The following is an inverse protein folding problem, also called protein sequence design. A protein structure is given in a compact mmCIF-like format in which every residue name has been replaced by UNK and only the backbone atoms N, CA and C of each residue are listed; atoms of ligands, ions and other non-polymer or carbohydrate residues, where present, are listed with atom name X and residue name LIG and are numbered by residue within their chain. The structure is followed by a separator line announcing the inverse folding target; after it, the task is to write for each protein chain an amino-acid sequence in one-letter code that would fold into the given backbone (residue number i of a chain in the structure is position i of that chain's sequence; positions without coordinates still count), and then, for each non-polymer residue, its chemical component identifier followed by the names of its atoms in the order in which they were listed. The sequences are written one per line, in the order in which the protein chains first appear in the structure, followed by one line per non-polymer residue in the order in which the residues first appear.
data_IF_582668924391
#
_entry.id   IF_582668924391
#
_cell.length_a   1.000
_cell.length_b   1.000
_cell.length_c   1.000
_cell.angle_alpha   90.00
_cell.angle_beta   90.00
_cell.angle_gamma   90.00
#
_symmetry.space_group_name_H-M   'P 1'
#
loop_
_entity.id
_entity.type
_entity.pdbx_description
1 polymer ?
#
# COMPACT_ATOMS: atom_id res chain seq x y z
N UNK A 1 -24.66 -8.62 11.99
CA UNK A 1 -23.43 -7.87 12.12
C UNK A 1 -22.84 -6.84 12.05
N UNK A 2 -23.25 -5.77 12.40
CA UNK A 2 -23.46 -4.23 12.40
C UNK A 2 -23.01 -3.47 13.39
N UNK A 3 -22.09 -3.92 14.40
CA UNK A 3 -21.83 -3.58 15.82
C UNK A 3 -20.29 -3.30 16.14
N UNK A 4 -19.66 -3.76 15.09
CA UNK A 4 -17.68 -3.82 15.69
C UNK A 4 -17.09 -2.42 15.03
N UNK A 5 -17.78 -1.66 14.00
CA UNK A 5 -17.17 -0.59 13.41
C UNK A 5 -17.15 0.55 14.15
N UNK A 6 -18.12 0.69 15.19
CA UNK A 6 -18.05 2.07 16.15
C UNK A 6 -16.95 2.35 17.14
N UNK A 7 -16.68 1.05 17.45
CA UNK A 7 -15.39 1.07 18.85
C UNK A 7 -14.50 1.79 18.50
N UNK A 8 -14.18 1.50 17.62
CA UNK A 8 -12.06 2.62 16.73
C UNK A 8 -12.52 3.42 17.03
N UNK A 9 -13.49 4.27 16.44
CA UNK A 9 -13.63 5.74 16.12
C UNK A 9 -13.72 6.65 17.93
N UNK A 10 -14.26 5.68 19.07
CA UNK A 10 -14.40 6.23 20.23
C UNK A 10 -13.34 5.83 21.37
N UNK A 11 -12.38 5.53 20.90
CA UNK A 11 -11.20 4.97 22.08
C UNK A 11 -9.86 6.16 21.34
N UNK A 12 -9.93 7.08 20.44
CA UNK A 12 -9.10 8.08 19.91
C UNK A 12 -9.60 9.61 20.95
N UNK A 13 -10.30 9.69 21.51
CA UNK A 13 -11.08 10.68 22.53
C UNK A 13 -10.45 10.99 23.79
N UNK A 14 -9.68 10.18 24.18
CA UNK A 14 -8.75 10.67 25.65
C UNK A 14 -7.27 10.76 25.37
N UNK A 15 -7.32 11.93 24.84
CA UNK A 15 -6.07 12.87 25.20
C UNK A 15 -6.38 14.07 25.11
N UNK A 16 -5.72 15.11 26.83
CA UNK A 16 -6.10 16.49 26.98
C UNK A 16 -5.33 17.21 25.95
N UNK A 17 -6.41 17.74 24.37
CA UNK A 17 -5.90 18.04 23.80
C UNK A 17 -6.22 20.17 24.07
N UNK A 18 -4.08 20.04 24.60
CA UNK A 18 -4.02 21.66 24.48
C UNK A 18 -4.65 21.99 23.09
N UNK A 19 -5.49 23.24 23.24
CA UNK A 19 -5.87 24.12 22.20
C UNK A 19 -4.12 24.16 21.33
N UNK A 20 -4.24 23.83 20.04
CA UNK A 20 -2.90 24.26 19.00
C UNK A 20 -3.04 25.73 18.67
N UNK A 21 -2.13 26.61 18.74
CA UNK A 21 -2.15 27.72 18.04
C UNK A 21 -2.32 27.38 16.63
N UNK A 22 -3.26 28.00 15.91
CA UNK A 22 -3.21 28.05 14.46
C UNK A 22 -2.26 27.92 13.23
N UNK A 23 -1.47 26.81 13.55
CA UNK A 23 -0.39 26.68 12.76
C UNK A 23 -1.22 26.66 11.48
N UNK A 24 -0.29 27.26 10.43
CA UNK A 24 -0.64 27.26 9.32
C UNK A 24 -0.91 25.84 8.65
N UNK A 25 -2.07 25.32 7.85
CA UNK A 25 -2.25 24.14 7.70
C UNK A 25 -1.13 23.93 6.41
N UNK A 26 -0.53 22.75 6.28
CA UNK A 26 0.72 22.54 5.05
C UNK A 26 0.10 21.59 4.65
N UNK A 27 -0.39 21.31 3.69
CA UNK A 27 -0.93 20.60 2.20
C UNK A 27 0.66 20.37 1.18
N UNK A 28 0.64 18.97 0.91
CA UNK A 28 1.94 18.87 -0.03
C UNK A 28 1.54 17.53 -0.74
N UNK A 29 0.95 17.97 -1.73
CA UNK A 29 0.86 17.28 -2.79
C UNK A 29 2.25 16.35 -3.25
N UNK A 30 2.40 14.80 -3.42
CA UNK A 30 3.38 13.52 -3.80
C UNK A 30 2.64 12.91 -5.12
N UNK A 31 3.64 12.38 -6.03
CA UNK A 31 3.72 11.68 -6.89
C UNK A 31 4.93 11.37 -7.35
N UNK A 32 4.82 9.53 -7.67
CA UNK A 32 6.09 8.60 -7.40
C UNK A 32 5.62 7.37 -8.19
N UNK A 33 6.84 6.37 -8.16
CA UNK A 33 6.90 5.08 -9.00
C UNK A 33 6.99 4.39 -7.72
N UNK A 34 6.82 3.53 -7.04
CA UNK A 34 7.10 2.36 -6.54
C UNK A 34 7.00 1.21 -6.98
N UNK A 35 8.36 0.39 -6.22
CA UNK A 35 7.75 -1.11 -6.62
C UNK A 35 8.22 -2.42 -5.87
N UNK A 36 7.28 -3.81 -5.61
CA UNK A 36 7.31 -4.87 -4.27
C UNK A 36 6.44 -5.41 -4.22
N UNK A 37 6.36 -5.86 -3.78
CA UNK A 37 5.31 -6.84 -3.51
C UNK A 37 3.78 -6.78 -2.81
N UNK A 38 2.73 -6.83 -3.21
CA UNK A 38 2.31 -7.56 -4.50
C UNK A 38 2.45 -7.26 -5.76
N UNK A 39 2.67 -5.81 -6.10
CA UNK A 39 2.55 -5.41 -7.50
C UNK A 39 3.63 -4.51 -7.36
N UNK A 40 4.17 -5.25 -8.59
CA UNK A 40 6.02 -4.71 -8.82
C UNK A 40 6.58 -3.93 -9.55
N UNK A 41 5.43 -2.66 -9.96
CA UNK A 41 5.46 -2.00 -10.16
C UNK A 41 4.15 -0.72 -10.46
N UNK A 42 4.00 -0.12 -9.42
CA UNK A 42 2.88 0.62 -9.36
C UNK A 42 3.34 2.40 -9.00
N UNK A 43 2.70 2.90 -9.86
CA UNK A 43 2.41 4.28 -9.87
C UNK A 43 1.77 5.26 -8.29
N UNK A 44 2.18 6.42 -7.56
CA UNK A 44 1.84 6.33 -6.59
C UNK A 44 1.56 8.17 -6.38
N UNK A 45 0.16 8.15 -5.98
CA UNK A 45 -0.01 9.12 -6.13
C UNK A 45 -0.72 9.74 -4.14
N UNK A 46 -0.66 11.32 -3.90
CA UNK A 46 -1.23 11.62 -2.06
C UNK A 46 -0.77 12.69 -2.11
N UNK A 47 -1.53 13.08 -1.02
CA UNK A 47 -1.43 14.17 -0.34
C UNK A 47 -0.72 14.06 1.30
N UNK A 48 0.04 14.68 1.52
CA UNK A 48 0.40 15.48 3.09
C UNK A 48 -0.44 16.54 3.54
N UNK A 49 -1.30 16.19 5.03
CA UNK A 49 -1.87 17.59 6.12
C UNK A 49 -1.52 17.22 7.14
N UNK A 50 -0.47 18.64 7.26
CA UNK A 50 0.22 18.58 8.43
C UNK A 50 0.92 17.06 8.62
N UNK A 51 0.95 16.30 9.76
CA UNK A 51 1.37 15.07 9.90
C UNK A 51 0.80 13.84 9.69
N UNK A 52 -0.27 13.76 8.70
CA UNK A 52 -1.26 13.13 8.28
C UNK A 52 -0.86 12.84 6.64
N UNK A 53 -1.28 12.02 6.00
CA UNK A 53 -1.15 11.50 4.50
C UNK A 53 -1.76 10.33 3.77
N UNK A 54 -2.69 10.82 2.93
CA UNK A 54 -3.19 9.76 2.16
C UNK A 54 -2.37 9.84 0.96
N UNK A 55 -2.06 8.12 0.71
CA UNK A 55 -1.86 8.00 -0.31
C UNK A 55 -2.47 6.76 -1.40
N UNK A 56 -2.27 6.54 -2.59
CA UNK A 56 -2.95 5.97 -3.51
C UNK A 56 -2.17 4.96 -4.84
N UNK A 57 -1.91 3.58 -4.69
CA UNK A 57 -0.67 3.19 -5.40
C UNK A 57 -1.62 2.32 -5.84
N UNK A 58 -1.48 1.96 -7.49
CA UNK A 58 -1.87 1.19 -8.07
C UNK A 58 -1.06 0.83 -9.59
N UNK A 59 -0.92 -0.26 -10.36
CA UNK A 59 -0.37 -0.82 -11.03
C UNK A 59 -1.11 -1.89 -12.04
N UNK A 60 -0.46 -1.91 -13.08
CA UNK A 60 -1.02 -3.59 -13.81
C UNK A 60 0.35 -3.65 -14.65
N UNK A 61 0.82 -5.15 -14.60
CA UNK A 61 1.76 -5.80 -15.32
C UNK A 61 0.82 -6.42 -16.37
N UNK A 62 1.30 -6.24 -17.78
CA UNK A 62 0.45 -6.30 -18.58
C UNK A 62 0.28 -8.22 -19.07
N UNK A 63 -0.69 -8.50 -18.91
CA UNK A 63 -1.58 -9.88 -18.58
C UNK A 63 -1.35 -10.51 -17.81
N UNK A 64 -0.82 -10.71 -16.35
CA UNK A 64 -0.50 -11.30 -15.11
C UNK A 64 -1.22 -10.60 -14.18
N UNK A 65 -1.09 -9.24 -13.58
CA UNK A 65 -1.36 -8.81 -12.37
C UNK A 65 -2.04 -7.57 -11.83
N UNK A 66 -2.68 -7.59 -11.12
CA UNK A 66 -2.81 -5.54 -11.33
C UNK A 66 -3.61 -5.43 -9.58
N UNK A 67 -3.10 -4.11 -9.11
CA UNK A 67 -3.77 -4.22 -7.76
C UNK A 67 -4.27 -2.43 -7.35
N UNK A 68 -4.28 -2.07 -6.56
CA UNK A 68 -4.61 -1.04 -5.93
C UNK A 68 -4.44 -1.36 -4.32
N UNK A 69 -3.35 -0.03 -3.81
CA UNK A 69 -3.32 0.00 -2.47
C UNK A 69 -3.81 1.00 -1.82
N UNK A 70 -4.62 1.49 -0.95
CA UNK A 70 -4.45 2.71 -0.23
C UNK A 70 -4.07 2.81 0.98
N UNK A 71 -2.93 3.56 1.57
CA UNK A 71 -2.01 4.09 2.65
C UNK A 71 -3.29 5.20 3.28
N UNK A 72 -2.95 5.15 4.85
CA UNK A 72 -3.84 6.12 5.87
C UNK A 72 -1.90 6.67 6.65
N UNK A 73 -1.69 7.37 6.32
CA UNK A 73 -0.14 7.50 7.15
C UNK A 73 -0.19 8.57 8.13
N UNK A 74 0.50 8.24 9.30
CA UNK A 74 0.83 9.13 10.14
C UNK A 74 2.76 9.79 10.36
N UNK A 75 3.34 10.80 10.04
CA UNK A 75 4.31 10.88 10.05
C UNK A 75 4.53 11.54 11.97
N UNK A 76 5.41 10.37 12.16
CA UNK A 76 5.56 10.63 13.66
C UNK A 76 7.21 11.43 13.79
N UNK A 77 8.04 11.38 13.00
CA UNK A 77 9.07 12.22 12.65
C UNK A 77 10.05 12.64 11.32
N UNK A 78 10.11 14.14 11.17
CA UNK A 78 10.61 14.64 10.38
C UNK A 78 11.79 15.39 10.34
N UNK A 79 13.02 15.40 10.02
CA UNK A 79 14.30 15.96 10.15
C UNK A 79 15.05 15.60 8.79
N UNK A 80 15.69 16.69 8.59
CA UNK A 80 16.65 17.15 7.63
C UNK A 80 16.62 16.45 6.54
N UNK A 81 15.38 16.52 5.86
CA UNK A 81 14.92 16.22 4.66
C UNK A 81 14.68 14.07 4.76
N UNK A 82 14.78 13.63 6.26
CA UNK A 82 14.34 12.72 7.29
C UNK A 82 12.87 12.28 7.37
N UNK A 83 12.11 11.71 6.71
CA UNK A 83 10.64 11.32 7.50
C UNK A 83 10.37 10.25 7.65
N UNK A 84 10.30 9.19 9.05
CA UNK A 84 9.45 8.24 9.30
C UNK A 84 8.24 8.09 9.74
N UNK A 85 7.52 6.70 9.41
CA UNK A 85 6.22 7.09 8.91
C UNK A 85 5.40 5.75 9.26
N UNK A 86 4.88 5.74 9.78
CA UNK A 86 3.65 4.25 10.16
C UNK A 86 2.52 4.60 9.29
N UNK A 87 1.84 3.74 8.98
CA UNK A 87 0.62 3.08 7.98
C UNK A 87 -0.18 1.97 7.90
N UNK A 88 -1.75 2.40 8.29
CA UNK A 88 -2.41 1.37 7.89
C UNK A 88 -2.76 1.13 6.49
N UNK A 89 -2.65 0.14 5.87
CA UNK A 89 -3.02 -0.16 4.42
C UNK A 89 -3.68 -1.10 4.34
N UNK A 90 -4.59 -1.09 2.89
CA UNK A 90 -5.55 -1.66 2.61
C UNK A 90 -5.33 -1.89 1.23
N UNK A 91 -5.10 -3.16 0.52
CA UNK A 91 -5.11 -3.20 -0.75
C UNK A 91 -6.13 -4.55 -1.73
N UNK A 92 -6.36 -4.28 -2.70
CA UNK A 92 -6.85 -5.35 -3.64
C UNK A 92 -5.71 -5.58 -4.86
N UNK A 93 -5.41 -6.93 -5.13
CA UNK A 93 -4.62 -7.47 -6.10
C UNK A 93 -5.55 -8.64 -6.48
N UNK A 94 -5.95 -8.91 -7.98
CA UNK A 94 -5.96 -9.53 -8.86
C UNK A 94 -4.37 -10.33 -9.30
N UNK A 95 -4.08 -11.61 -8.94
CA UNK A 95 -3.59 -12.65 -9.63
C UNK A 95 -3.76 -14.05 -10.43
N UNK A 96 -2.95 -13.62 -11.70
CA UNK A 96 -3.01 -14.78 -12.57
C UNK A 96 -2.07 -15.84 -12.52
N UNK A 97 -2.71 -17.26 -12.10
CA UNK A 97 -2.19 -18.26 -11.62
C UNK A 97 -2.29 -19.32 -12.78
N UNK A 98 -1.12 -19.85 -13.61
CA UNK A 98 -1.22 -20.66 -14.33
C UNK A 98 -1.57 -21.79 -14.01
N UNK A 99 -2.63 -22.55 -14.82
CA UNK A 99 -3.27 -23.86 -13.72
C UNK A 99 -2.89 -25.48 -14.43
N UNK A 100 -2.85 -24.83 -16.45
CA UNK A 100 -2.47 -26.03 -16.71
C UNK A 100 -1.02 -26.52 -17.22
N UNK A 101 -0.86 -26.94 -16.56
CA UNK A 101 0.58 -28.25 -16.56
C UNK A 101 0.58 -29.28 -17.92
N UNK A 102 -0.57 -29.16 -18.97
CA UNK A 102 -0.13 -29.87 -19.98
C UNK A 102 1.26 -30.27 -20.48
N UNK A 103 1.35 -31.76 -20.68
CA UNK A 103 2.47 -32.17 -20.95
C UNK A 103 2.44 -31.42 -23.22
N UNK A 104 1.52 -31.17 -23.28
CA UNK A 104 1.68 -30.78 -24.60
C UNK A 104 1.95 -28.70 -24.38
N UNK A 105 1.88 -28.24 -23.71
CA UNK A 105 2.24 -27.00 -22.91
C UNK A 105 3.98 -26.83 -22.93
N UNK A 106 4.32 -27.64 -22.73
CA UNK A 106 5.68 -28.04 -22.31
C UNK A 106 6.30 -28.11 -23.90
N UNK A 107 6.22 -28.94 -24.72
CA UNK A 107 6.47 -29.53 -25.70
C UNK A 107 6.18 -28.61 -27.04
N UNK A 108 5.19 -27.65 -27.08
CA UNK A 108 4.40 -27.59 -28.46
C UNK A 108 4.26 -26.26 -28.23
N UNK A 109 3.78 -25.17 -26.92
CA UNK A 109 3.54 -24.16 -26.82
C UNK A 109 2.03 -23.82 -27.59
N UNK A 110 1.41 -24.79 -27.56
CA UNK A 110 -0.16 -24.80 -28.71
C UNK A 110 -0.96 -25.27 -28.02
N UNK A 111 -1.41 -25.01 -26.69
CA UNK A 111 -1.98 -25.60 -26.05
C UNK A 111 -3.14 -23.88 -25.31
N UNK A 112 -4.27 -24.35 -25.46
CA UNK A 112 -4.75 -23.38 -24.75
C UNK A 112 -4.60 -22.91 -23.11
N UNK A 113 -4.01 -21.61 -22.92
CA UNK A 113 -3.32 -22.10 -21.45
C UNK A 113 -4.62 -21.40 -20.09
N UNK A 114 -4.73 -22.42 -19.83
CA UNK A 114 -5.87 -22.03 -18.49
C UNK A 114 -5.43 -21.22 -17.44
N UNK A 115 -5.76 -20.16 -17.26
CA UNK A 115 -5.55 -19.49 -15.71
C UNK A 115 -6.84 -19.17 -14.67
N UNK A 116 -6.40 -19.23 -13.69
CA UNK A 116 -7.49 -19.13 -12.32
C UNK A 116 -6.92 -17.63 -12.03
N UNK A 117 -7.98 -16.59 -11.63
CA UNK A 117 -7.83 -15.61 -11.19
C UNK A 117 -8.00 -15.79 -9.54
N UNK A 118 -6.75 -15.36 -9.03
CA UNK A 118 -6.61 -14.98 -7.38
C UNK A 118 -6.82 -13.80 -7.15
N UNK A 119 -8.12 -13.32 -6.72
CA UNK A 119 -8.40 -12.09 -5.73
C UNK A 119 -8.13 -12.17 -4.18
N UNK A 120 -7.23 -11.36 -4.43
CA UNK A 120 -6.71 -10.89 -2.73
C UNK A 120 -6.82 -9.85 -2.15
N UNK A 121 -7.65 -9.94 -1.44
CA UNK A 121 -8.04 -8.33 -0.37
C UNK A 121 -7.04 -8.63 1.10
N UNK A 122 -6.16 -7.20 1.39
CA UNK A 122 -5.20 -7.62 2.43
C UNK A 122 -5.45 -6.21 3.35
N UNK A 123 -4.83 -6.14 4.14
CA UNK A 123 -4.75 -4.71 5.59
C UNK A 123 -3.35 -5.67 6.34
N UNK A 124 -2.58 -4.26 6.95
CA UNK A 124 -1.49 -4.45 7.53
C UNK A 124 -1.41 -3.00 8.08
N UNK A 125 -0.05 -3.28 8.58
CA UNK A 125 0.92 -1.75 9.19
C UNK A 125 1.82 -1.93 8.74
N UNK A 126 2.02 -0.95 8.25
CA UNK A 126 3.75 -0.70 7.98
C UNK A 126 4.29 0.72 8.11
N UNK A 127 5.54 0.30 8.27
CA UNK A 127 6.94 1.40 8.23
C UNK A 127 7.02 1.82 7.08
N UNK A 128 7.31 3.36 6.96
CA UNK A 128 7.65 3.78 5.68
C UNK A 128 9.00 4.99 6.31
N UNK A 129 9.97 4.70 5.21
CA UNK A 129 11.02 5.76 4.94
C UNK A 129 11.27 6.29 3.92
N UNK A 130 11.17 7.78 4.17
CA UNK A 130 11.12 8.63 3.21
C UNK A 130 12.47 10.15 2.98
N UNK A 131 13.51 9.70 2.31
CA UNK A 131 14.61 9.90 2.10
C UNK A 131 15.10 11.27 0.77
N UNK A 132 14.43 12.28 0.70
CA UNK A 132 14.79 13.19 -0.81
C UNK A 132 13.97 12.48 -1.60
N UNK A 133 13.10 11.73 -1.64
CA UNK A 133 12.40 11.22 -2.59
C UNK A 133 12.35 9.80 -2.82
N UNK A 134 13.41 8.84 -2.24
CA UNK A 134 13.91 7.52 -1.66
C UNK A 134 12.64 7.40 -0.91
N UNK A 135 12.03 6.37 -1.48
CA UNK A 135 10.72 5.51 -0.54
C UNK A 135 10.76 4.25 -0.18
N UNK A 136 10.86 3.63 1.05
CA UNK A 136 10.59 2.91 1.55
C UNK A 136 9.75 2.39 2.51
N UNK A 137 8.55 1.14 1.78
CA UNK A 137 7.61 0.84 2.73
C UNK A 137 8.04 -0.59 3.13
N UNK A 138 7.42 -1.02 4.52
CA UNK A 138 7.86 -2.15 5.14
C UNK A 138 6.44 -2.52 6.09
N UNK A 139 5.92 -3.57 6.10
CA UNK A 139 5.31 -4.49 7.11
C UNK A 139 4.72 -5.58 6.83
N UNK A 140 4.05 -6.24 8.03
CA UNK A 140 3.04 -7.33 8.22
C UNK A 140 1.43 -6.56 7.17
N UNK A 141 1.44 -7.38 6.64
CA UNK A 141 -0.14 -7.73 6.32
C UNK A 141 -0.78 -9.40 5.81
N UNK A 142 -2.48 -9.43 6.00
CA UNK A 142 -2.55 -10.20 6.42
C UNK A 142 -4.39 -10.27 5.46
N UNK A 143 -4.88 -11.38 5.07
CA UNK A 143 -6.07 -10.91 4.50
C UNK A 143 -6.63 -12.51 3.75
N UNK A 144 -7.64 -12.25 2.39
CA UNK A 144 -8.25 -13.27 1.78
C UNK A 144 -6.62 -14.07 0.74
N UNK A 145 -7.13 -14.55 -0.06
CA UNK A 145 -6.39 -15.31 -1.37
C UNK A 145 -4.87 -15.83 -0.91
N UNK A 146 -4.06 -14.80 -1.55
CA UNK A 146 -2.81 -15.15 -1.21
C UNK A 146 -2.05 -14.64 -0.18
N UNK A 147 -2.52 -14.24 1.11
CA UNK A 147 -2.77 -13.31 1.97
C UNK A 147 -3.35 -13.79 3.21
N UNK A 148 -4.01 -15.33 2.85
CA UNK A 148 -4.88 -15.83 4.67
C UNK A 148 -3.40 -15.85 5.24
N UNK A 149 -2.09 -16.10 5.13
CA UNK A 149 -1.11 -16.33 6.18
C UNK A 149 -0.36 -14.78 6.33
N UNK A 150 0.14 -14.82 7.44
CA UNK A 150 1.02 -12.87 7.58
C UNK A 150 1.96 -13.08 6.25
N UNK A 151 2.31 -12.36 5.76
CA UNK A 151 2.95 -12.24 4.48
C UNK A 151 3.92 -10.51 4.94
N UNK A 152 4.82 -10.67 4.79
CA UNK A 152 5.48 -9.36 4.24
C UNK A 152 5.20 -8.33 3.42
N UNK A 153 4.82 -7.04 3.60
CA UNK A 153 4.48 -6.62 2.32
C UNK A 153 5.81 -5.19 2.41
N UNK A 154 6.31 -5.05 1.47
CA UNK A 154 7.67 -4.40 1.01
C UNK A 154 7.43 -3.49 -0.74
N UNK A 155 7.31 -2.40 -0.44
CA UNK A 155 7.81 -1.29 -1.74
C UNK A 155 8.96 -0.31 -1.56
N UNK A 156 9.63 -0.58 -2.73
CA UNK A 156 10.74 0.82 -2.83
C UNK A 156 10.14 1.64 -3.97
N UNK A 157 10.75 2.73 -4.18
CA UNK A 157 10.89 3.56 -5.04
C UNK A 157 10.99 4.86 -4.95
N UNK A 158 10.86 6.29 -5.62
CA UNK A 158 10.99 7.02 -5.53
C UNK A 158 9.69 8.00 -5.46
N UNK A 159 9.47 8.33 -4.58
CA UNK A 159 8.15 10.00 -4.77
C UNK A 159 8.80 11.64 -4.28
N UNK A 160 8.26 12.22 -5.33
CA UNK A 160 8.61 13.44 -5.55
C UNK A 160 7.17 14.40 -5.40
N UNK A 161 7.95 14.81 -4.05
CA UNK A 161 6.52 15.94 -2.97
C UNK A 161 6.59 17.36 -3.51
N UNK A 162 6.13 18.13 -4.09
CA UNK A 162 5.38 19.20 -4.76
C UNK A 162 5.05 20.57 -3.30
N UNK A 163 5.88 21.39 -3.11
CA UNK A 163 5.41 22.11 -2.07
C UNK A 163 4.84 23.53 -2.67
#
# INVERSE_FOLDING_TARGET
MKIFILLIILSIGIFPQESPKKEKENVKLFLGVVGGNPIEVNTTAGIYFNNFGIRISGGAWIYSRYGLQLDLTYIFSSKNSIQHQVSLISAYVSNRKLTSNNFFNFIYRSGPAEYEYINSLYFGATYNFLWKGLFIQLGPAWGTGNFEKPRLIMQLGYVHIFD
#
